data_IF_305323127725
#
_entry.id   IF_305323127725
#
_cell.length_a   1.000
_cell.length_b   1.000
_cell.length_c   1.000
_cell.angle_alpha   90.00
_cell.angle_beta   90.00
_cell.angle_gamma   90.00
#
_symmetry.space_group_name_H-M   'P 1'
#
loop_
_entity.id
_entity.type
_entity.pdbx_description
1 polymer ?
#
# COMPACT_ATOMS: atom_id res chain seq x y z
N UNK A 1 8.26 19.96 -30.18
CA UNK A 1 6.87 19.58 -30.61
C UNK A 1 6.88 17.83 -29.62
N UNK A 2 6.49 17.48 -28.46
CA UNK A 2 5.90 16.25 -28.39
C UNK A 2 5.62 15.83 -27.11
N UNK A 3 5.39 16.88 -26.16
CA UNK A 3 5.07 16.76 -24.34
C UNK A 3 3.44 16.37 -24.61
N UNK A 4 2.68 16.92 -25.44
CA UNK A 4 1.05 16.68 -25.27
C UNK A 4 1.18 15.24 -25.37
N UNK A 5 1.40 14.57 -26.79
CA UNK A 5 1.38 13.57 -27.60
C UNK A 5 1.53 12.23 -26.23
N UNK A 6 3.29 12.47 -25.63
CA UNK A 6 3.74 11.79 -24.51
C UNK A 6 2.35 11.71 -23.41
N UNK A 7 2.13 12.41 -22.73
CA UNK A 7 0.82 12.87 -21.39
C UNK A 7 -0.32 11.89 -22.44
N UNK A 8 -0.87 12.43 -23.53
CA UNK A 8 -2.12 11.51 -23.58
C UNK A 8 -2.12 10.02 -24.18
N UNK A 9 -0.68 9.77 -24.62
CA UNK A 9 -0.14 8.33 -24.29
C UNK A 9 -0.28 7.45 -23.33
N UNK A 10 0.14 8.41 -21.93
CA UNK A 10 0.56 7.88 -20.98
C UNK A 10 -0.60 8.48 -20.07
N UNK A 11 -1.92 9.01 -20.29
CA UNK A 11 -2.87 9.39 -19.99
C UNK A 11 -4.12 7.53 -20.21
N UNK A 12 -3.67 7.49 -21.31
CA UNK A 12 -4.65 6.20 -22.11
C UNK A 12 -3.93 4.91 -21.60
N UNK A 13 -2.98 4.71 -21.16
CA UNK A 13 -2.84 3.23 -20.81
C UNK A 13 -2.97 3.90 -19.32
N UNK A 14 -2.90 4.20 -18.76
CA UNK A 14 -3.76 4.47 -17.31
C UNK A 14 -5.04 3.96 -17.25
N UNK A 15 -6.30 4.42 -18.21
CA UNK A 15 -7.09 4.56 -18.82
C UNK A 15 -7.75 3.21 -18.56
N UNK A 16 -6.48 2.04 -19.54
CA UNK A 16 -6.98 0.51 -19.91
C UNK A 16 -6.42 -0.02 -19.10
N UNK A 17 -5.34 0.36 -18.14
CA UNK A 17 -4.97 -0.52 -17.22
C UNK A 17 -6.02 -0.84 -15.99
N UNK A 18 -6.46 -2.41 -15.99
CA UNK A 18 -7.36 -3.32 -14.91
C UNK A 18 -6.82 -2.10 -13.30
N UNK A 19 -8.01 -1.06 -12.67
CA UNK A 19 -7.85 -0.97 -11.42
C UNK A 19 -8.26 -2.25 -10.93
N UNK A 20 -7.15 -2.69 -10.06
CA UNK A 20 -7.42 -3.39 -9.05
C UNK A 20 -7.22 -3.29 -7.88
N UNK A 21 -8.52 -3.93 -7.39
CA UNK A 21 -8.49 -3.12 -5.51
C UNK A 21 -8.24 -4.87 -4.63
N UNK A 22 -7.46 -4.82 -3.71
CA UNK A 22 -7.04 -5.73 -2.36
C UNK A 22 -7.64 -5.16 -1.46
N UNK A 23 -8.49 -5.85 -1.08
CA UNK A 23 -8.85 -5.75 0.66
C UNK A 23 -9.74 -7.26 0.87
N UNK A 24 -9.35 -7.21 2.35
CA UNK A 24 -10.02 -8.38 3.46
C UNK A 24 -9.06 -8.40 4.52
N UNK A 25 -9.05 -9.53 5.84
CA UNK A 25 -8.33 -9.75 6.59
C UNK A 25 -7.17 -10.63 6.15
N UNK A 26 -6.29 -9.71 5.69
CA UNK A 26 -4.78 -9.68 5.75
C UNK A 26 -4.06 -10.44 7.00
N UNK A 27 -4.43 -10.52 7.91
CA UNK A 27 -4.06 -11.22 9.44
C UNK A 27 -2.89 -10.50 9.81
N UNK A 28 -2.16 -9.58 8.90
CA UNK A 28 -0.56 -9.07 8.85
C UNK A 28 -0.75 -7.54 9.29
N UNK A 29 0.63 -7.09 9.72
CA UNK A 29 0.89 -5.59 9.77
C UNK A 29 1.64 -5.27 8.68
N UNK A 30 1.06 -4.22 8.10
CA UNK A 30 2.00 -3.25 7.12
C UNK A 30 2.99 -2.25 7.57
N UNK A 31 2.40 -1.52 8.31
CA UNK A 31 3.87 -0.66 9.02
C UNK A 31 3.71 -0.99 10.48
N UNK A 32 4.79 -1.22 10.86
CA UNK A 32 5.08 -2.34 12.58
C UNK A 32 4.63 -1.14 13.37
N UNK A 33 5.37 0.49 13.06
CA UNK A 33 5.56 1.23 14.00
C UNK A 33 3.67 1.81 14.11
N UNK A 34 2.60 2.33 13.19
CA UNK A 34 1.87 2.61 12.86
C UNK A 34 0.92 1.74 13.66
N UNK A 35 0.44 0.73 12.63
CA UNK A 35 -0.61 0.11 12.21
C UNK A 35 -0.28 -0.88 14.50
N UNK A 36 0.68 -0.85 14.83
CA UNK A 36 0.86 -1.46 16.16
C UNK A 36 0.70 -1.22 17.29
N UNK A 37 -0.62 -1.20 18.07
CA UNK A 37 -0.43 -0.19 19.19
C UNK A 37 0.85 -0.63 20.08
N UNK A 38 1.03 -1.98 20.24
CA UNK A 38 2.56 -2.50 20.84
C UNK A 38 3.44 -3.35 20.40
N UNK A 39 4.95 -3.28 20.56
CA UNK A 39 5.85 -3.91 19.63
C UNK A 39 5.58 -5.71 20.47
N UNK A 40 5.60 -6.25 20.02
CA UNK A 40 5.53 -7.99 20.43
C UNK A 40 6.80 -8.70 19.86
N UNK A 41 7.29 -9.58 20.84
CA UNK A 41 8.21 -10.49 20.54
C UNK A 41 8.09 -11.66 18.60
N UNK A 42 6.66 -11.18 18.48
CA UNK A 42 6.08 -12.23 17.14
C UNK A 42 6.12 -11.27 16.09
N UNK A 43 6.93 -10.00 16.14
CA UNK A 43 7.01 -8.93 15.15
C UNK A 43 8.15 -9.29 13.88
N UNK A 44 8.24 -9.65 13.75
CA UNK A 44 8.22 -9.79 12.34
C UNK A 44 9.00 -8.74 11.08
N UNK A 45 10.10 -7.45 11.42
CA UNK A 45 10.55 -6.72 10.23
C UNK A 45 10.29 -6.62 9.07
N UNK A 46 10.82 -8.46 9.06
CA UNK A 46 11.41 -8.48 7.71
C UNK A 46 9.72 -8.55 6.46
N UNK A 47 8.96 -8.99 7.08
CA UNK A 47 7.77 -9.10 6.80
C UNK A 47 7.24 -7.48 6.26
N UNK A 48 6.98 -6.73 6.72
CA UNK A 48 7.27 -5.12 6.29
C UNK A 48 7.77 -4.91 5.40
N UNK A 49 8.93 -4.91 5.12
CA UNK A 49 10.15 -4.98 4.18
C UNK A 49 9.18 -5.82 2.77
N UNK A 50 9.23 -7.40 2.70
CA UNK A 50 8.67 -7.79 1.52
C UNK A 50 7.66 -7.69 1.61
N UNK A 51 6.31 -6.95 2.10
CA UNK A 51 4.99 -6.40 1.75
C UNK A 51 5.37 -5.13 1.08
N UNK A 52 5.88 -4.29 1.75
CA UNK A 52 6.61 -2.98 0.84
C UNK A 52 7.26 -2.68 -0.72
N UNK A 53 8.27 -4.33 -0.56
CA UNK A 53 8.47 -4.65 -2.03
C UNK A 53 7.64 -4.84 -3.02
N UNK A 54 6.84 -5.84 -2.29
CA UNK A 54 5.52 -6.85 -3.32
C UNK A 54 4.52 -5.60 -3.47
N UNK A 55 4.33 -4.14 -2.86
CA UNK A 55 3.41 -3.51 -3.00
C UNK A 55 3.81 -2.43 -3.90
N UNK A 56 5.34 -2.57 -4.01
CA UNK A 56 5.92 -1.41 -4.95
C UNK A 56 6.33 -2.23 -6.24
N UNK A 57 6.21 -3.43 -6.23
CA UNK A 57 6.18 -3.90 -7.70
C UNK A 57 5.45 -4.48 -8.48
N UNK A 58 4.08 -4.06 -7.43
CA UNK A 58 3.12 -4.59 -8.56
C UNK A 58 1.90 -2.98 -8.43
N UNK A 59 2.83 -2.17 -7.82
CA UNK A 59 2.48 -0.66 -8.41
C UNK A 59 1.15 -0.60 -6.94
N UNK A 60 0.48 -0.95 -6.35
CA UNK A 60 -0.21 -0.92 -5.03
C UNK A 60 -0.24 -0.34 -4.15
N UNK A 61 -0.69 0.79 -3.43
CA UNK A 61 -1.05 1.60 -2.97
C UNK A 61 -1.89 1.28 -1.52
N UNK A 62 -1.23 1.51 -0.14
CA UNK A 62 -2.36 1.05 0.48
C UNK A 62 -3.14 2.45 0.79
N UNK A 63 -4.38 2.68 0.75
CA UNK A 63 -5.38 3.24 0.50
C UNK A 63 -5.43 4.14 1.81
N UNK A 64 -5.28 3.40 3.11
CA UNK A 64 -5.63 4.30 4.24
C UNK A 64 -4.30 5.09 4.78
N UNK A 65 -3.67 4.01 4.31
CA UNK A 65 -1.97 5.26 4.88
C UNK A 65 -1.66 6.30 4.04
N UNK A 66 -2.15 6.10 2.95
CA UNK A 66 -2.30 6.99 1.78
C UNK A 66 -2.93 8.25 1.92
N UNK A 67 -4.13 8.29 2.80
CA UNK A 67 -5.04 9.38 3.09
C UNK A 67 -4.60 9.78 4.78
N UNK A 68 -4.10 8.83 5.05
CA UNK A 68 -4.03 9.14 7.00
C UNK A 68 -2.37 8.53 7.22
N UNK A 69 -1.39 9.16 6.95
CA UNK A 69 -0.06 8.75 7.00
C UNK A 69 0.60 8.90 7.58
N UNK A 70 -0.25 9.51 9.13
CA UNK A 70 0.61 9.28 10.47
C UNK A 70 -0.70 9.02 11.55
N UNK A 71 -1.71 8.58 11.04
CA UNK A 71 -2.65 7.84 12.14
C UNK A 71 -2.80 6.41 12.23
N UNK A 72 -3.00 6.13 13.99
CA UNK A 72 -2.90 4.77 14.71
C UNK A 72 -3.90 4.76 15.06
N UNK A 73 -4.80 3.87 13.96
CA UNK A 73 -6.03 3.33 14.03
C UNK A 73 -5.23 2.05 13.67
N UNK A 74 -7.02 0.84 14.59
CA UNK A 74 -6.45 -0.49 14.53
C UNK A 74 -7.94 -1.17 13.96
N UNK A 75 -7.71 -2.55 13.38
CA UNK A 75 -8.57 -3.11 12.73
C UNK A 75 -9.26 -3.95 13.43
N UNK A 76 -8.55 -4.74 14.55
CA UNK A 76 -8.44 -5.76 15.78
C UNK A 76 -7.99 -5.32 17.17
N UNK A 77 -8.96 -5.89 18.10
CA UNK A 77 -8.73 -5.89 19.20
C UNK A 77 -8.62 -7.12 19.79
N UNK A 78 -7.75 -7.87 20.93
CA UNK A 78 -8.07 -9.07 21.61
C UNK A 78 -7.70 -8.76 22.92
#
# INVERSE_FOLDING_TARGET
MNNNLTRQMTKLALDLSPQIMVSGDVNQVMHLREDRSQRSHTDQPQIETDLAQLSSDLGLVDAWRHLHPEDREYSLFS
#
